data_IF_278969795880
#
_entry.id   IF_278969795880
#
_cell.length_a   1.000
_cell.length_b   1.000
_cell.length_c   1.000
_cell.angle_alpha   90.00
_cell.angle_beta   90.00
_cell.angle_gamma   90.00
#
_symmetry.space_group_name_H-M   'P 1'
#
loop_
_entity.id
_entity.type
_entity.pdbx_description
1 polymer ?
#
# COMPACT_ATOMS: atom_id res chain seq x y z
N UNK A 1 -1.57 62.08 -34.85
CA UNK A 1 -2.23 62.41 -33.82
C UNK A 1 -2.69 60.91 -33.10
N UNK A 2 -3.87 60.35 -34.91
CA UNK A 2 -4.32 58.97 -34.27
C UNK A 2 -3.49 58.27 -34.11
N UNK A 3 -2.02 57.86 -34.79
CA UNK A 3 -1.51 56.50 -34.72
C UNK A 3 -0.87 56.63 -33.72
N UNK A 4 -0.79 57.38 -32.83
CA UNK A 4 0.11 57.02 -31.37
C UNK A 4 -1.04 56.43 -30.11
N UNK A 5 -2.21 56.56 -30.81
CA UNK A 5 -3.31 56.09 -30.09
C UNK A 5 -3.65 54.41 -30.21
N UNK A 6 -3.29 54.13 -31.70
CA UNK A 6 -3.50 52.87 -31.76
C UNK A 6 -2.22 51.94 -31.41
N UNK A 7 -1.20 52.36 -31.11
CA UNK A 7 -0.23 51.67 -30.83
C UNK A 7 0.05 51.40 -29.31
N UNK A 8 -0.17 52.52 -28.50
CA UNK A 8 -0.40 52.14 -27.42
C UNK A 8 -1.59 51.56 -26.60
N UNK A 9 -2.83 51.28 -27.30
CA UNK A 9 -3.91 50.59 -27.52
C UNK A 9 -3.49 48.91 -27.70
N UNK A 10 -2.87 49.08 -28.49
CA UNK A 10 -2.35 47.19 -28.78
C UNK A 10 -1.32 46.93 -27.76
N UNK A 11 -1.12 47.69 -26.76
CA UNK A 11 0.32 47.32 -26.26
C UNK A 11 -0.65 46.89 -24.63
N UNK A 12 -1.61 47.71 -24.42
CA UNK A 12 -2.38 47.58 -23.87
C UNK A 12 -3.47 46.64 -23.26
N UNK A 13 -4.00 45.65 -25.06
CA UNK A 13 -4.72 44.59 -24.76
C UNK A 13 -3.54 43.40 -24.79
N UNK A 14 -2.04 43.31 -24.89
CA UNK A 14 -1.42 42.51 -25.04
C UNK A 14 -1.22 42.09 -23.29
N UNK A 15 -1.01 43.37 -22.57
CA UNK A 15 -0.77 43.09 -20.92
C UNK A 15 -1.90 42.58 -20.36
N UNK A 16 -3.45 43.03 -20.67
CA UNK A 16 -4.57 42.37 -20.19
C UNK A 16 -4.64 40.80 -20.92
N UNK A 17 -4.07 40.20 -21.89
CA UNK A 17 -4.38 39.28 -22.22
C UNK A 17 -3.34 38.37 -21.41
N UNK A 18 -2.32 38.83 -21.14
CA UNK A 18 -1.21 37.95 -20.44
C UNK A 18 -1.80 37.97 -18.60
N UNK A 19 -1.85 39.24 -18.41
CA UNK A 19 -2.58 39.14 -16.52
C UNK A 19 -3.57 38.28 -16.59
N UNK A 20 -4.59 37.91 -17.90
CA UNK A 20 -5.75 36.84 -17.81
C UNK A 20 -5.46 35.34 -18.24
N UNK A 21 -4.32 35.03 -18.32
CA UNK A 21 -3.54 33.73 -18.78
C UNK A 21 -3.14 33.36 -17.22
N UNK A 22 -2.29 34.57 -16.55
CA UNK A 22 -2.05 34.29 -15.32
C UNK A 22 -3.12 33.89 -13.95
N UNK A 23 -4.60 34.48 -14.24
CA UNK A 23 -5.30 34.83 -13.28
C UNK A 23 -6.00 33.34 -13.62
N UNK A 24 -6.50 32.03 -14.32
CA UNK A 24 -6.43 31.14 -14.80
C UNK A 24 -5.96 29.73 -14.23
N UNK A 25 -4.97 30.13 -13.91
CA UNK A 25 -4.03 29.15 -13.11
C UNK A 25 -3.33 29.07 -11.53
N UNK A 26 -4.91 29.99 -11.28
CA UNK A 26 -4.97 30.13 -9.79
C UNK A 26 -6.12 29.19 -8.93
N UNK A 27 -6.95 28.72 -9.92
CA UNK A 27 -7.96 27.92 -9.79
C UNK A 27 -7.33 26.76 -8.64
N UNK A 28 -7.30 26.98 -7.62
CA UNK A 28 -7.11 25.55 -6.24
C UNK A 28 -7.76 24.84 -6.62
N UNK A 29 -7.20 23.23 -7.49
CA UNK A 29 -7.26 21.78 -7.34
C UNK A 29 -7.44 21.20 -5.52
N UNK A 30 -8.43 21.92 -5.25
CA UNK A 30 -8.68 21.81 -3.66
C UNK A 30 -9.43 20.68 -3.85
N UNK A 31 -8.98 19.44 -3.89
CA UNK A 31 -9.37 17.86 -3.63
C UNK A 31 -10.24 18.02 -2.35
N UNK A 32 -11.69 17.95 -2.63
CA UNK A 32 -12.32 18.02 -1.35
C UNK A 32 -11.79 17.17 -0.39
N UNK A 33 -11.95 17.22 1.13
CA UNK A 33 -11.61 16.27 1.96
C UNK A 33 -12.32 14.76 1.56
N UNK A 34 -13.81 14.96 1.09
CA UNK A 34 -14.98 13.88 0.98
C UNK A 34 -14.01 12.65 -0.14
N UNK A 35 -13.48 13.62 -1.30
CA UNK A 35 -12.34 12.99 -2.09
C UNK A 35 -11.25 12.34 -2.09
N UNK A 36 -10.83 13.09 -1.16
CA UNK A 36 -9.60 12.18 -0.36
C UNK A 36 -9.94 10.98 0.25
N UNK A 37 -10.84 11.11 1.07
CA UNK A 37 -11.55 10.19 1.51
C UNK A 37 -11.94 8.92 1.15
N UNK A 38 -12.84 8.87 0.10
CA UNK A 38 -13.39 8.21 -1.34
C UNK A 38 -12.21 7.53 -2.18
N UNK A 39 -11.16 8.28 -2.42
CA UNK A 39 -10.16 8.05 -3.06
C UNK A 39 -9.33 6.87 -2.41
N UNK A 40 -9.27 7.06 -0.93
CA UNK A 40 -8.18 6.20 0.49
C UNK A 40 -8.62 5.05 0.84
N UNK A 41 -10.66 5.13 0.43
CA UNK A 41 -11.21 3.43 0.66
C UNK A 41 -11.21 2.75 -0.35
N UNK A 42 -10.93 1.31 -0.34
CA UNK A 42 -11.59 0.39 -0.82
C UNK A 42 -12.89 0.12 -1.82
N UNK A 43 -12.31 -0.14 -3.27
CA UNK A 43 -13.25 -0.33 -3.84
C UNK A 43 -13.23 -1.78 -4.46
N UNK A 44 -14.47 -1.96 -4.92
CA UNK A 44 -15.20 -3.20 -5.38
C UNK A 44 -13.99 -3.79 -6.43
N UNK A 45 -13.45 -2.49 -7.21
CA UNK A 45 -12.95 -2.86 -8.29
C UNK A 45 -11.22 -2.62 -8.03
N UNK A 46 -10.70 -2.72 -6.91
CA UNK A 46 -9.51 -2.37 -6.60
C UNK A 46 -8.77 -4.16 -6.49
N UNK A 47 -7.52 -4.15 -6.91
CA UNK A 47 -6.79 -5.17 -6.66
C UNK A 47 -6.41 -5.29 -5.75
N UNK A 48 -6.57 -6.51 -4.84
CA UNK A 48 -5.63 -6.70 -3.37
C UNK A 48 -4.19 -7.58 -3.65
N UNK A 49 -3.58 -7.29 -3.01
CA UNK A 49 -2.17 -7.82 -3.14
C UNK A 49 -2.01 -9.53 -3.19
N UNK A 50 -1.58 -10.20 -4.27
CA UNK A 50 -2.24 -11.37 -4.88
C UNK A 50 -0.52 -12.37 -5.06
N UNK A 51 -0.22 -13.53 -5.11
CA UNK A 51 1.04 -14.08 -5.96
C UNK A 51 0.05 -14.69 -7.18
N UNK A 52 1.34 -14.83 -8.11
CA UNK A 52 1.07 -14.60 -9.56
C UNK A 52 -0.09 -15.86 -9.80
N UNK A 53 0.14 -17.26 -8.94
CA UNK A 53 -0.51 -18.48 -8.71
C UNK A 53 -1.58 -18.18 -8.53
N UNK A 54 -2.14 -17.24 -7.99
CA UNK A 54 -3.49 -17.01 -7.39
C UNK A 54 -4.30 -16.08 -7.84
N UNK A 55 -3.59 -15.11 -8.78
CA UNK A 55 -4.79 -14.33 -9.12
C UNK A 55 -5.39 -14.36 -10.06
N UNK A 56 -5.52 -15.61 -10.95
CA UNK A 56 -6.83 -16.06 -11.97
C UNK A 56 -8.02 -17.11 -10.95
N UNK A 57 -7.71 -16.80 -9.95
CA UNK A 57 -9.01 -17.48 -8.88
C UNK A 57 -9.71 -16.62 -8.49
N UNK A 58 -11.32 -17.72 -8.81
CA UNK A 58 -11.91 -16.63 -7.92
C UNK A 58 -11.95 -15.95 -6.50
N UNK A 59 -12.25 -15.13 -6.08
CA UNK A 59 -11.83 -14.29 -5.07
C UNK A 59 -11.90 -14.60 -3.79
N UNK A 60 -12.55 -15.59 -3.52
CA UNK A 60 -12.20 -16.63 -1.92
C UNK A 60 -11.05 -17.50 -2.48
N UNK A 61 -11.29 -18.17 -3.40
CA UNK A 61 -10.27 -19.12 -3.78
C UNK A 61 -8.99 -18.40 -3.39
N UNK A 62 -8.70 -17.27 -4.19
CA UNK A 62 -7.48 -16.57 -4.41
C UNK A 62 -6.67 -16.16 -2.88
N UNK A 63 -7.80 -15.80 -2.04
CA UNK A 63 -7.39 -15.18 -0.83
C UNK A 63 -7.15 -16.11 -0.01
N UNK A 64 -7.85 -17.41 0.00
CA UNK A 64 -7.22 -18.70 0.39
C UNK A 64 -5.71 -19.33 0.33
N UNK A 65 -5.17 -19.25 -0.94
CA UNK A 65 -4.49 -19.13 -1.99
C UNK A 65 -3.74 -18.69 -1.52
N UNK A 66 -3.15 -17.33 -1.35
CA UNK A 66 -2.58 -15.95 -1.00
C UNK A 66 -2.14 -16.51 0.30
N UNK A 67 -3.52 -16.72 1.32
CA UNK A 67 -2.82 -17.19 2.74
C UNK A 67 -1.99 -18.51 2.84
N UNK A 68 -2.28 -19.21 2.18
CA UNK A 68 -1.52 -21.06 2.08
C UNK A 68 -0.06 -20.44 2.39
N UNK A 69 -0.14 -19.71 0.88
CA UNK A 69 1.55 -19.38 0.86
C UNK A 69 2.22 -18.76 1.65
N UNK A 70 1.89 -17.65 2.31
CA UNK A 70 2.35 -17.11 3.07
C UNK A 70 2.63 -17.72 4.71
N UNK A 71 2.09 -18.75 4.69
CA UNK A 71 1.71 -19.94 5.69
C UNK A 71 3.03 -20.63 5.63
N UNK A 72 3.23 -21.25 4.59
CA UNK A 72 3.76 -22.20 4.11
C UNK A 72 5.44 -21.49 3.78
N UNK A 73 5.02 -20.33 3.33
CA UNK A 73 6.77 -20.50 3.45
C UNK A 73 7.52 -19.81 4.57
N UNK A 74 6.64 -18.91 5.23
CA UNK A 74 6.95 -18.93 6.58
C UNK A 74 6.95 -20.29 7.60
N UNK A 75 6.44 -20.91 7.55
CA UNK A 75 6.76 -22.71 8.25
C UNK A 75 8.26 -23.21 7.81
N UNK A 76 8.41 -22.90 6.73
CA UNK A 76 9.60 -23.17 5.93
C UNK A 76 10.40 -22.83 6.38
N UNK A 77 10.48 -21.81 6.15
CA UNK A 77 11.44 -20.85 7.07
C UNK A 77 11.80 -21.01 8.61
N UNK A 78 10.85 -21.25 9.39
CA UNK A 78 10.90 -21.51 10.71
C UNK A 78 11.02 -22.89 10.62
N UNK A 79 11.42 -23.72 10.09
CA UNK A 79 11.25 -25.75 10.70
C UNK A 79 12.68 -25.37 11.36
N UNK A 80 13.50 -24.86 10.68
CA UNK A 80 14.91 -25.28 11.66
C UNK A 80 15.58 -24.31 12.45
N UNK A 81 14.37 -23.32 13.30
CA UNK A 81 14.51 -22.14 14.29
C UNK A 81 14.32 -22.92 15.13
N UNK A 82 14.91 -22.48 16.28
CA UNK A 82 14.82 -22.90 18.12
C UNK A 82 14.09 -21.62 18.42
N UNK A 83 13.15 -22.09 18.90
CA UNK A 83 12.36 -20.67 19.78
C UNK A 83 12.20 -21.06 20.87
N UNK A 84 12.07 -20.58 22.18
CA UNK A 84 11.45 -21.10 23.81
C UNK A 84 10.21 -21.45 23.52
N UNK A 85 9.91 -22.56 24.39
CA UNK A 85 8.25 -22.57 24.51
C UNK A 85 7.16 -21.88 25.11
N UNK A 86 6.54 -21.78 23.81
CA UNK A 86 5.89 -20.50 23.69
C UNK A 86 4.20 -20.91 23.17
N UNK A 87 3.10 -21.27 24.31
CA UNK A 87 1.80 -21.80 23.77
C UNK A 87 0.79 -20.17 22.94
N UNK A 88 1.42 -19.10 23.04
CA UNK A 88 0.67 -18.18 22.88
C UNK A 88 -0.25 -17.71 21.55
N UNK A 89 -1.07 -17.56 21.57
CA UNK A 89 -1.45 -17.25 19.67
C UNK A 89 -1.11 -15.86 19.90
N UNK A 90 -0.19 -15.48 18.71
CA UNK A 90 0.06 -14.07 18.27
C UNK A 90 -0.94 -13.70 17.14
N UNK A 91 -0.90 -12.65 17.21
CA UNK A 91 -1.38 -11.32 15.73
C UNK A 91 -0.08 -10.82 14.96
N UNK A 92 -0.14 -11.11 13.77
CA UNK A 92 1.36 -10.56 13.43
C UNK A 92 0.55 -9.50 12.39
N UNK A 93 0.85 -8.28 12.65
CA UNK A 93 0.42 -6.82 11.85
C UNK A 93 1.35 -6.96 10.62
N UNK A 94 1.38 -7.83 9.80
CA UNK A 94 1.81 -7.64 7.97
C UNK A 94 1.72 -6.72 7.57
N UNK A 95 2.35 -5.66 6.92
CA UNK A 95 2.36 -4.77 5.93
C UNK A 95 3.17 -5.32 4.46
N UNK A 96 2.09 -5.07 3.41
CA UNK A 96 2.56 -5.37 1.75
C UNK A 96 3.38 -3.92 1.42
N UNK A 97 4.17 -3.66 1.00
CA UNK A 97 4.22 -2.46 0.27
C UNK A 97 4.01 -2.24 -1.13
N UNK A 98 4.13 -1.39 -1.61
CA UNK A 98 3.87 -0.70 -2.94
C UNK A 98 4.98 -1.90 -4.38
N UNK A 99 5.75 -2.60 -3.72
CA UNK A 99 6.69 -3.31 -4.62
C UNK A 99 6.37 -4.72 -3.99
N UNK A 100 5.54 -4.82 -3.28
CA UNK A 100 5.10 -6.33 -3.15
C UNK A 100 5.82 -6.93 -1.76
N UNK A 101 6.96 -6.26 -1.09
CA UNK A 101 7.39 -7.10 -0.01
C UNK A 101 6.94 -7.16 1.41
N UNK A 102 6.88 -8.28 2.13
CA UNK A 102 6.50 -8.22 3.27
C UNK A 102 7.16 -7.62 3.71
N UNK A 103 6.78 -6.92 4.91
CA UNK A 103 7.32 -6.31 6.54
C UNK A 103 6.48 -6.54 7.96
N UNK A 104 7.29 -7.21 8.72
CA UNK A 104 6.25 -7.20 9.95
C UNK A 104 6.06 -6.06 10.69
N UNK A 105 4.94 -5.37 10.57
CA UNK A 105 4.71 -4.11 11.12
C UNK A 105 4.57 -4.28 12.58
N UNK A 106 3.80 -4.77 13.49
CA UNK A 106 3.47 -4.93 14.49
C UNK A 106 3.23 -6.93 14.87
N UNK A 107 3.66 -7.15 16.32
CA UNK A 107 3.06 -8.30 16.51
C UNK A 107 1.57 -7.67 18.22
N UNK A 108 0.99 -8.93 18.08
CA UNK A 108 0.13 -8.69 19.76
C UNK A 108 -0.04 -10.07 20.23
N UNK A 109 -0.13 -10.47 21.36
CA UNK A 109 0.77 -9.48 22.31
C UNK A 109 2.36 -9.42 22.50
N UNK A 110 2.84 -8.14 22.10
CA UNK A 110 4.24 -7.91 22.39
C UNK A 110 4.94 -8.09 23.52
N UNK A 111 4.34 -7.99 24.64
CA UNK A 111 5.48 -8.33 25.77
C UNK A 111 5.08 -9.71 26.11
N UNK A 112 4.85 -10.34 25.35
CA UNK A 112 5.08 -12.09 25.47
C UNK A 112 6.33 -12.33 24.63
N UNK A 113 6.21 -11.72 23.62
CA UNK A 113 7.53 -12.59 22.59
C UNK A 113 8.92 -12.13 22.91
N UNK A 114 9.75 -12.40 23.45
CA UNK A 114 11.59 -12.05 23.41
C UNK A 114 12.10 -11.99 21.99
N UNK A 115 13.32 -11.09 22.37
CA UNK A 115 13.49 -10.08 21.06
C UNK A 115 14.25 -10.99 20.04
N UNK A 116 14.96 -12.30 20.47
CA UNK A 116 15.39 -13.37 19.75
C UNK A 116 14.30 -13.98 18.77
N UNK A 117 12.90 -14.35 18.61
CA UNK A 117 11.82 -14.87 18.55
C UNK A 117 11.30 -13.76 17.54
N UNK A 118 11.15 -12.87 18.66
CA UNK A 118 10.51 -11.88 17.41
C UNK A 118 11.65 -11.57 16.18
N UNK A 119 13.35 -11.52 16.31
CA UNK A 119 14.13 -10.71 15.20
C UNK A 119 13.92 -12.07 14.03
N UNK A 120 13.55 -13.56 14.45
CA UNK A 120 13.66 -14.58 13.65
C UNK A 120 11.94 -14.25 12.74
N UNK A 121 11.13 -14.15 13.57
CA UNK A 121 9.32 -13.91 12.69
C UNK A 121 10.06 -12.86 12.02
N UNK A 122 10.54 -11.49 11.83
CA UNK A 122 10.63 -10.37 10.93
C UNK A 122 11.48 -10.65 10.05
N UNK A 123 12.31 -11.54 9.95
CA UNK A 123 13.31 -12.71 9.32
C UNK A 123 12.07 -13.26 8.12
N UNK A 124 11.12 -14.16 9.11
CA UNK A 124 10.64 -14.96 8.40
C UNK A 124 9.80 -14.44 7.17
N UNK A 125 9.08 -13.09 7.81
CA UNK A 125 8.17 -12.21 6.84
C UNK A 125 8.66 -11.69 5.76
N UNK A 126 9.97 -11.11 6.02
CA UNK A 126 11.32 -10.38 4.64
C UNK A 126 11.57 -11.40 3.97
N UNK A 127 11.16 -12.89 4.16
CA UNK A 127 12.30 -13.93 3.32
C UNK A 127 10.78 -13.81 2.68
N UNK A 128 9.74 -13.89 2.99
CA UNK A 128 8.40 -14.56 1.84
C UNK A 128 8.24 -13.69 0.45
N UNK A 129 8.36 -14.78 -1.07
CA UNK A 129 8.90 -13.65 -2.03
C UNK A 129 7.82 -13.17 -2.23
N UNK A 130 8.30 -12.01 -2.81
CA UNK A 130 7.02 -10.77 -3.24
C UNK A 130 5.96 -11.49 -4.27
N UNK A 131 4.57 -10.28 -3.51
CA UNK A 131 3.85 -10.21 -3.97
C UNK A 131 3.30 -9.64 -5.22
N UNK A 132 2.12 -9.60 -6.19
CA UNK A 132 2.09 -8.58 -7.10
C UNK A 132 1.09 -7.57 -5.81
N UNK A 133 1.60 -6.52 -6.09
CA UNK A 133 1.58 -5.36 -4.85
C UNK A 133 -0.03 -4.65 -5.15
N UNK A 134 -1.02 -4.28 -4.14
CA UNK A 134 -2.51 -3.47 -4.66
C UNK A 134 -2.22 -2.96 -5.24
N UNK A 135 -3.44 -2.61 -6.13
CA UNK A 135 -3.75 -1.64 -6.92
C UNK A 135 -5.03 -0.93 -6.80
N UNK A 136 -4.89 0.68 -6.52
CA UNK A 136 -5.94 1.76 -6.96
C UNK A 136 -6.33 1.80 -7.91
N UNK A 137 -7.56 0.62 -8.43
CA UNK A 137 -7.67 1.15 -9.81
C UNK A 137 -8.30 2.62 -10.41
N UNK A 138 -9.03 3.29 -9.47
CA UNK A 138 -9.76 4.71 -9.26
C UNK A 138 -8.07 5.56 -9.61
N UNK A 139 -7.27 5.26 -9.02
CA UNK A 139 -5.82 6.25 -9.64
C UNK A 139 -4.60 5.20 -10.45
N UNK A 140 -4.55 4.12 -10.52
CA UNK A 140 -3.56 3.41 -10.97
C UNK A 140 -2.16 3.20 -10.52
N UNK A 141 -2.55 3.38 -9.44
CA UNK A 141 -1.13 3.46 -8.83
C UNK A 141 -1.10 1.82 -7.42
N UNK A 142 0.12 1.45 -7.31
CA UNK A 142 0.32 0.39 -6.47
C UNK A 142 0.29 0.96 -5.10
N UNK A 143 -0.13 0.73 -4.02
CA UNK A 143 -0.41 1.10 -2.67
C UNK A 143 0.03 -0.40 -1.72
N UNK A 144 0.18 0.68 -0.57
CA UNK A 144 0.50 -0.60 0.73
C UNK A 144 -0.76 -0.88 1.18
N UNK A 145 -0.47 -2.45 1.75
CA UNK A 145 -1.49 -2.70 2.45
C UNK A 145 -1.03 -3.51 3.60
N UNK A 146 -1.96 -3.79 4.78
CA UNK A 146 -1.85 -3.94 6.01
C UNK A 146 -2.95 -4.72 6.28
N UNK A 147 -2.88 -6.19 6.87
CA UNK A 147 -3.44 -7.56 7.14
C UNK A 147 -3.11 -8.30 8.51
N UNK A 148 -3.88 -8.78 8.77
CA UNK A 148 -3.33 -9.64 10.15
C UNK A 148 -3.33 -11.15 10.16
N UNK A 149 -2.42 -11.80 10.47
CA UNK A 149 -2.28 -13.10 10.16
C UNK A 149 -2.44 -13.81 11.68
N UNK A 150 -3.41 -14.89 12.10
CA UNK A 150 -3.18 -15.40 13.33
C UNK A 150 -1.88 -16.48 13.32
N UNK A 151 -0.55 -16.26 14.00
CA UNK A 151 0.25 -17.11 14.24
C UNK A 151 0.45 -17.52 15.68
N UNK A 152 1.04 -19.34 15.68
CA UNK A 152 1.08 -19.96 16.61
C UNK A 152 2.74 -20.64 16.23
N UNK A 153 3.63 -20.41 17.33
CA UNK A 153 4.92 -21.44 17.69
C UNK A 153 4.47 -22.77 17.44
N UNK A 154 4.98 -24.12 16.44
CA UNK A 154 4.72 -25.02 16.52
C UNK A 154 5.48 -25.83 16.93
N UNK A 155 5.62 -26.37 17.68
CA UNK A 155 6.70 -27.13 18.79
C UNK A 155 6.20 -28.99 18.02
N UNK A 156 7.14 -29.36 17.28
CA UNK A 156 7.34 -30.98 16.64
C UNK A 156 8.27 -31.21 17.97
#
# INVERSE_FOLDING_TARGET
>A
MLNLIKNNFKFSLKWLIILIINYSCTNNLKVSEKEILSASSWSKNDQLPTFKECADLEADKGLLCFRNIIEDEMNEFLTNKTFPLDTTQYKLAIKIDSEGNFILDNISPEKRIDKKSLSILKDAVNNIRKALPAVKTNVGEFVEVKFNLPFKFNYE
#
